data_IF_013170732465
#
_entry.id   IF_013170732465
#
_cell.length_a   1.000
_cell.length_b   1.000
_cell.length_c   1.000
_cell.angle_alpha   90.00
_cell.angle_beta   90.00
_cell.angle_gamma   90.00
#
_symmetry.space_group_name_H-M   'P 1'
#
loop_
_entity.id
_entity.type
_entity.pdbx_description
1 polymer ?
#
# COMPACT_ATOMS: atom_id res chain seq x y z
N UNK A 1 20.29 -7.60 -5.75
CA UNK A 1 20.03 -8.37 -6.55
C UNK A 1 18.49 -9.05 -6.17
N UNK A 2 17.55 -9.50 -7.32
CA UNK A 2 16.40 -10.25 -6.83
C UNK A 2 16.61 -11.33 -5.88
N UNK A 3 18.07 -12.54 -6.15
CA UNK A 3 18.54 -13.82 -5.06
C UNK A 3 18.17 -13.18 -3.70
N UNK A 4 18.96 -12.42 -3.59
CA UNK A 4 19.67 -12.01 -2.19
C UNK A 4 18.29 -11.25 -1.78
N UNK A 5 17.33 -10.16 -2.10
CA UNK A 5 16.23 -10.05 -1.77
C UNK A 5 15.27 -10.82 -0.88
N UNK A 6 15.13 -12.08 -2.34
CA UNK A 6 14.16 -13.02 -1.97
C UNK A 6 14.76 -14.20 -0.45
N UNK A 7 16.32 -14.16 -0.76
CA UNK A 7 16.85 -14.87 0.83
C UNK A 7 16.77 -14.32 1.78
N UNK A 8 16.65 -12.68 2.13
CA UNK A 8 16.49 -12.30 2.82
C UNK A 8 15.12 -12.35 3.41
N UNK A 9 13.98 -12.10 2.44
CA UNK A 9 12.61 -12.39 2.66
C UNK A 9 12.34 -14.14 3.58
N UNK A 10 13.06 -14.93 2.97
CA UNK A 10 13.23 -16.40 3.56
C UNK A 10 13.14 -16.45 5.06
N UNK A 11 14.63 -16.21 5.01
CA UNK A 11 15.34 -15.83 6.44
C UNK A 11 14.33 -14.86 7.57
N UNK A 12 14.00 -13.89 6.99
CA UNK A 12 13.10 -12.93 8.08
C UNK A 12 12.07 -13.85 8.43
N UNK A 13 10.96 -14.44 7.61
CA UNK A 13 9.73 -15.21 7.23
C UNK A 13 10.32 -16.02 8.31
N UNK A 14 11.31 -17.31 8.52
CA UNK A 14 12.06 -18.26 9.20
C UNK A 14 12.08 -18.01 10.69
N UNK A 15 12.99 -16.85 10.56
CA UNK A 15 13.11 -16.26 12.19
C UNK A 15 11.83 -15.92 12.91
N UNK A 16 10.69 -15.70 12.40
CA UNK A 16 9.52 -15.03 12.51
C UNK A 16 8.45 -16.30 13.36
N UNK A 17 8.87 -17.48 12.26
CA UNK A 17 8.02 -18.91 12.31
C UNK A 17 6.18 -18.57 12.43
N UNK A 18 6.08 -17.48 11.74
CA UNK A 18 4.45 -17.84 11.35
C UNK A 18 4.20 -18.71 10.12
N UNK A 19 3.11 -19.27 10.78
CA UNK A 19 2.52 -20.25 9.30
C UNK A 19 2.10 -19.44 8.00
N UNK A 20 1.32 -18.42 8.55
CA UNK A 20 0.53 -17.55 7.72
C UNK A 20 1.07 -16.14 8.35
N UNK A 21 1.52 -15.50 7.44
CA UNK A 21 1.91 -13.83 7.22
C UNK A 21 2.14 -13.22 6.17
N UNK A 22 2.31 -11.69 6.36
CA UNK A 22 2.04 -10.54 5.78
C UNK A 22 3.61 -9.88 5.41
N UNK A 23 4.22 -9.89 4.40
CA UNK A 23 5.82 -9.61 4.27
C UNK A 23 5.44 -8.82 3.82
N UNK A 24 5.97 -7.49 4.16
CA UNK A 24 6.20 -5.91 3.66
C UNK A 24 8.11 -5.81 3.63
N UNK A 25 7.79 -5.55 2.16
CA UNK A 25 9.24 -4.98 1.93
C UNK A 25 9.64 -3.95 1.40
N UNK A 26 9.84 -2.58 1.93
CA UNK A 26 10.15 -1.79 1.94
C UNK A 26 11.42 -0.93 1.21
N UNK A 27 11.64 -0.27 0.16
CA UNK A 27 12.88 0.05 -0.08
C UNK A 27 13.10 1.89 -0.14
N UNK A 28 14.18 2.64 0.21
CA UNK A 28 14.22 3.87 0.39
C UNK A 28 15.21 4.08 -0.26
N UNK A 29 15.46 5.62 -0.63
CA UNK A 29 16.41 5.89 -1.38
C UNK A 29 17.92 6.24 -0.32
N UNK A 30 18.03 5.34 0.92
CA UNK A 30 19.12 5.32 2.02
C UNK A 30 18.96 7.08 2.75
N UNK A 31 19.72 6.93 3.19
CA UNK A 31 20.61 8.15 3.40
C UNK A 31 21.21 9.29 2.87
N UNK A 32 20.69 10.06 2.73
CA UNK A 32 20.86 11.33 1.39
C UNK A 32 21.56 12.59 1.66
N UNK A 33 22.02 13.23 1.06
CA UNK A 33 22.10 14.73 1.82
C UNK A 33 20.31 15.71 2.05
N UNK A 34 20.99 16.78 2.48
CA UNK A 34 19.64 17.59 2.88
C UNK A 34 19.12 17.97 1.20
N UNK A 35 17.88 18.32 0.84
CA UNK A 35 16.97 18.91 0.44
C UNK A 35 16.37 17.63 -1.19
N UNK A 36 16.26 18.04 -2.18
CA UNK A 36 15.92 17.08 -3.42
C UNK A 36 16.63 16.42 -4.32
N UNK A 37 18.09 16.98 -4.25
CA UNK A 37 19.05 16.06 -4.78
C UNK A 37 19.39 14.93 -4.21
N UNK A 38 19.50 13.95 -5.79
CA UNK A 38 19.29 12.70 -5.51
C UNK A 38 21.28 12.32 -5.41
N UNK A 39 21.70 11.52 -5.01
CA UNK A 39 23.09 11.05 -4.79
C UNK A 39 22.36 9.67 -5.14
N UNK A 40 22.84 9.28 -6.37
CA UNK A 40 22.88 8.12 -7.19
C UNK A 40 23.61 6.83 -6.46
N UNK A 41 24.91 7.44 -5.99
CA UNK A 41 25.89 6.51 -5.69
C UNK A 41 25.73 6.15 -4.41
N UNK A 42 24.72 6.91 -3.55
CA UNK A 42 24.58 6.49 -2.58
C UNK A 42 23.59 4.98 -2.32
N UNK A 43 24.04 4.15 -1.41
CA UNK A 43 23.49 2.64 -1.61
C UNK A 43 21.56 3.18 -0.62
N UNK A 44 20.55 2.24 -1.37
CA UNK A 44 19.75 2.27 -0.98
C UNK A 44 19.08 1.49 0.68
N UNK A 45 18.36 2.42 1.51
CA UNK A 45 18.08 0.83 2.79
C UNK A 45 16.82 0.51 2.15
N UNK A 46 16.95 -1.61 2.49
CA UNK A 46 16.07 -2.06 2.48
C UNK A 46 15.59 -2.45 3.81
N UNK A 47 13.89 -2.35 3.88
CA UNK A 47 13.54 -2.84 5.31
C UNK A 47 12.16 -3.72 4.76
N UNK A 48 12.59 -4.96 5.78
CA UNK A 48 11.93 -6.56 5.48
C UNK A 48 11.09 -6.58 6.82
N UNK A 49 9.92 -6.59 6.83
CA UNK A 49 9.01 -6.66 7.92
C UNK A 49 8.23 -7.92 8.11
N UNK A 50 7.82 -8.86 9.09
CA UNK A 50 6.88 -10.05 8.78
C UNK A 50 5.91 -9.81 10.09
N UNK A 51 4.88 -10.05 9.90
CA UNK A 51 4.05 -10.23 10.57
C UNK A 51 2.69 -11.24 10.52
N UNK A 52 1.95 -12.11 11.31
CA UNK A 52 0.62 -12.89 11.28
C UNK A 52 0.00 -11.92 10.43
N UNK A 53 -0.68 -13.21 9.64
CA UNK A 53 -1.74 -12.61 8.49
C UNK A 53 -3.11 -12.65 9.54
N UNK A 54 -3.59 -11.59 9.35
CA UNK A 54 -5.29 -11.10 10.13
C UNK A 54 -5.90 -11.28 9.10
N UNK A 55 -6.83 -12.39 8.92
CA UNK A 55 -7.45 -12.44 7.55
C UNK A 55 -8.94 -11.60 7.51
N UNK A 56 -9.20 -10.95 6.56
CA UNK A 56 -10.75 -10.61 6.24
C UNK A 56 -11.49 -11.27 6.94
N UNK A 57 -12.19 -10.57 7.83
CA UNK A 57 -13.77 -11.28 8.13
C UNK A 57 -14.48 -12.50 7.24
N UNK A 58 -14.74 -13.69 7.33
CA UNK A 58 -15.77 -14.23 6.57
C UNK A 58 -16.55 -13.92 6.29
N UNK A 59 -17.34 -13.51 6.97
CA UNK A 59 -19.02 -12.88 6.85
C UNK A 59 -18.72 -11.55 6.03
N UNK A 60 -18.08 -10.79 5.39
CA UNK A 60 -17.91 -9.68 4.66
C UNK A 60 -17.70 -10.63 3.41
N UNK A 61 -17.10 -11.31 3.39
CA UNK A 61 -17.15 -12.30 1.94
C UNK A 61 -18.50 -12.81 1.81
N UNK A 62 -19.09 -12.98 2.58
CA UNK A 62 -20.63 -13.52 2.45
C UNK A 62 -21.85 -13.21 2.63
N UNK A 63 -21.42 -11.75 3.11
CA UNK A 63 -22.44 -10.76 3.17
C UNK A 63 -22.49 -9.24 2.24
N UNK A 64 -20.68 -9.30 1.58
CA UNK A 64 -20.64 -7.85 1.38
C UNK A 64 -20.15 -7.09 2.46
N UNK A 65 -19.58 -6.28 1.19
CA UNK A 65 -18.59 -4.98 2.75
C UNK A 65 -19.31 -3.79 1.83
N UNK A 66 -19.48 -2.91 2.94
CA UNK A 66 -20.53 -1.37 2.47
C UNK A 66 -19.18 -0.60 2.08
N UNK A 67 -19.65 0.31 1.38
CA UNK A 67 -18.56 1.21 0.49
C UNK A 67 -19.38 2.59 0.39
N UNK A 68 -18.48 3.54 0.68
CA UNK A 68 -18.71 5.05 0.20
C UNK A 68 -17.51 5.37 -0.82
N UNK A 69 -18.53 6.34 -1.96
CA UNK A 69 -17.50 6.87 -3.03
C UNK A 69 -17.19 8.02 -2.29
N UNK A 70 -16.29 8.61 -3.31
CA UNK A 70 -15.37 9.77 -2.51
C UNK A 70 -14.65 10.34 -4.09
N UNK A 71 -15.37 11.38 -4.67
CA UNK A 71 -15.48 12.16 -5.50
C UNK A 71 -13.96 13.04 -5.57
N UNK A 72 -13.21 12.86 -6.85
CA UNK A 72 -12.06 13.60 -6.54
C UNK A 72 -10.55 13.33 -6.22
N UNK A 73 -10.85 11.95 -5.30
CA UNK A 73 -9.76 11.47 -3.96
C UNK A 73 -8.82 10.05 -4.71
N UNK A 74 -8.95 9.62 -5.93
CA UNK A 74 -7.93 8.87 -6.35
C UNK A 74 -6.72 9.87 -6.72
N UNK A 75 -5.77 9.55 -6.19
CA UNK A 75 -4.30 10.21 -6.12
C UNK A 75 -3.52 9.78 -7.74
N UNK A 76 -3.26 11.30 -7.96
CA UNK A 76 -2.66 11.41 -9.76
C UNK A 76 -1.06 12.16 -9.51
N UNK A 77 -0.41 11.32 -9.82
CA UNK A 77 0.88 11.85 -9.84
C UNK A 77 1.28 12.53 -11.35
N UNK A 78 1.53 13.35 -11.10
CA UNK A 78 2.03 14.64 -12.31
C UNK A 78 2.79 13.94 -12.76
N UNK A 79 3.18 13.51 -14.08
CA UNK A 79 4.56 13.20 -15.08
C UNK A 79 5.21 11.99 -14.33
N UNK A 80 4.81 10.80 -13.84
CA UNK A 80 4.75 9.54 -13.82
C UNK A 80 3.49 8.81 -14.55
N UNK A 81 4.52 8.03 -15.65
CA UNK A 81 3.70 7.13 -16.29
C UNK A 81 2.96 5.76 -16.35
N UNK A 82 3.24 5.58 -15.04
CA UNK A 82 3.24 4.30 -14.09
C UNK A 82 2.33 4.42 -13.00
N UNK A 83 1.67 3.13 -12.63
CA UNK A 83 1.54 3.53 -11.11
C UNK A 83 2.56 2.53 -10.16
N UNK A 84 2.93 3.39 -8.80
CA UNK A 84 4.00 2.89 -8.22
C UNK A 84 3.11 3.02 -6.91
N UNK A 85 3.54 1.88 -6.21
CA UNK A 85 3.36 1.44 -4.86
C UNK A 85 4.80 2.10 -4.09
N UNK A 86 4.31 3.56 -3.58
CA UNK A 86 5.97 4.36 -2.68
C UNK A 86 5.43 4.21 -1.19
N UNK A 87 5.94 4.65 -0.69
CA UNK A 87 6.16 5.26 0.86
C UNK A 87 4.83 6.83 1.07
N UNK A 88 4.19 7.12 -0.17
CA UNK A 88 4.25 8.32 -0.40
C UNK A 88 1.84 8.23 -0.39
N UNK A 89 1.71 7.52 0.78
CA UNK A 89 0.25 7.26 0.86
C UNK A 89 -0.91 7.82 1.73
N UNK A 90 -0.94 9.15 2.34
CA UNK A 90 -1.04 9.65 3.07
C UNK A 90 -2.71 10.25 2.56
N UNK A 91 -2.45 10.00 1.08
CA UNK A 91 -4.58 10.45 0.65
C UNK A 91 -5.24 9.20 0.88
N UNK A 92 -4.41 8.08 1.09
CA UNK A 92 -5.21 6.94 1.03
C UNK A 92 -5.37 6.77 1.98
N UNK A 93 -4.26 7.28 3.29
CA UNK A 93 -5.22 7.38 4.68
C UNK A 93 -6.02 8.38 4.75
N UNK A 94 -6.00 9.86 4.77
CA UNK A 94 -6.84 10.71 5.17
C UNK A 94 -8.58 9.80 4.57
N UNK A 95 -8.43 9.59 3.09
CA UNK A 95 -9.70 9.00 2.94
C UNK A 95 -10.35 7.32 3.22
N UNK A 96 -9.31 7.02 4.11
CA UNK A 96 -9.86 5.43 5.16
C UNK A 96 -10.14 5.97 6.16
N UNK A 97 -9.44 7.04 6.54
CA UNK A 97 -10.06 7.80 7.68
C UNK A 97 -11.66 8.41 7.77
N UNK A 98 -11.57 9.01 6.58
CA UNK A 98 -13.14 9.39 6.62
C UNK A 98 -14.03 8.17 5.93
N UNK A 99 -13.68 7.05 5.28
CA UNK A 99 -14.23 6.02 5.00
C UNK A 99 -15.13 5.50 6.74
N UNK A 100 -14.00 5.29 7.74
CA UNK A 100 -14.36 4.93 9.10
C UNK A 100 -15.48 5.33 9.83
N UNK A 101 -15.19 6.83 9.70
CA UNK A 101 -15.78 7.97 9.87
C UNK A 101 -17.67 7.68 9.56
N UNK A 102 -17.77 7.62 8.20
CA UNK A 102 -18.96 7.16 7.49
C UNK A 102 -19.39 6.02 7.82
N UNK A 103 -18.49 4.94 9.01
CA UNK A 103 -18.85 3.29 8.67
C UNK A 103 -19.15 2.74 7.92
N UNK A 104 -18.50 2.98 6.94
CA UNK A 104 -18.28 1.70 5.88
C UNK A 104 -17.23 1.10 6.12
N UNK A 105 -17.01 -0.20 5.51
CA UNK A 105 -15.72 -0.83 5.35
C UNK A 105 -14.99 -0.10 4.39
N UNK A 106 -15.04 0.10 3.34
CA UNK A 106 -13.81 0.61 2.66
C UNK A 106 -14.55 1.66 1.39
N UNK A 107 -13.28 3.00 1.02
CA UNK A 107 -14.03 4.25 0.51
C UNK A 107 -13.46 3.68 -1.28
N UNK A 108 -14.44 4.48 -1.83
CA UNK A 108 -13.80 4.13 -3.14
C UNK A 108 -13.79 5.41 -4.10
N UNK A 109 -12.37 5.09 -4.62
CA UNK A 109 -11.38 6.29 -4.47
C UNK A 109 -12.29 6.30 -6.49
N UNK A 110 -12.39 7.78 -6.34
CA UNK A 110 -13.03 8.29 -7.82
C UNK A 110 -11.79 9.33 -8.59
N UNK A 111 -11.57 9.56 -9.69
CA UNK A 111 -10.76 10.46 -10.75
C UNK A 111 -11.50 11.55 -10.63
N UNK A 112 -10.72 12.85 -11.23
CA UNK A 112 -11.26 14.12 -11.53
C UNK A 112 -12.77 14.46 -12.33
N UNK A 113 -12.21 13.21 -13.35
CA UNK A 113 -13.58 12.82 -14.53
C UNK A 113 -14.76 12.27 -13.69
N UNK A 114 -14.56 11.35 -12.55
CA UNK A 114 -15.83 10.81 -11.98
C UNK A 114 -15.68 9.53 -12.46
N UNK A 115 -14.69 8.95 -13.00
CA UNK A 115 -14.29 7.47 -13.20
C UNK A 115 -13.94 6.86 -12.66
N UNK A 116 -14.07 5.76 -11.95
CA UNK A 116 -14.04 5.03 -10.95
C UNK A 116 -12.49 4.09 -11.09
N UNK A 117 -11.60 4.79 -10.07
CA UNK A 117 -10.33 4.06 -9.85
C UNK A 117 -10.08 3.26 -9.07
N UNK A 118 -10.09 2.80 -7.81
CA UNK A 118 -9.69 1.70 -6.61
C UNK A 118 -10.55 2.37 -5.65
N UNK A 119 -10.18 1.14 -4.73
CA UNK A 119 -10.56 1.13 -3.16
C UNK A 119 -9.06 2.40 -2.15
N UNK A 120 -9.38 2.79 -1.19
CA UNK A 120 -8.25 2.68 -0.27
C UNK A 120 -7.24 1.91 -0.16
N UNK A 121 -7.45 0.59 0.00
CA UNK A 121 -6.32 -0.69 -0.23
C UNK A 121 -6.48 -1.82 -0.81
N UNK A 122 -7.51 -1.84 -1.75
CA UNK A 122 -8.28 -2.84 -2.80
C UNK A 122 -8.20 -2.00 -4.14
N UNK A 123 -8.04 -2.81 -5.18
CA UNK A 123 -8.91 -3.25 -6.50
C UNK A 123 -10.04 -3.52 -6.70
N UNK A 124 -10.97 -2.48 -7.66
CA UNK A 124 -12.63 -3.30 -8.14
C UNK A 124 -12.34 -3.96 -9.59
N UNK A 125 -13.41 -4.45 -9.23
CA UNK A 125 -13.98 -5.20 -10.38
C UNK A 125 -15.38 -5.55 -10.20
N UNK A 126 -15.99 -5.18 -11.63
CA UNK A 126 -17.39 -5.37 -12.09
C UNK A 126 -18.22 -6.30 -12.57
#
# INVERSE_FOLDING_TARGET
>A
TARELKSAIEETLSRNRYSDAVIRVNVSRGEQPPGLRLDSAAPPTVAITVRPLEPVSQQLYQTGASVALFPRSAVTTSGLGSQIKSCNFLSNIIIRELAVRKKVFEGILMDPQGRLAEGTTSNIFL
#
